data_IF_687172426549
#
_entry.id   IF_687172426549
#
_cell.length_a   1.000
_cell.length_b   1.000
_cell.length_c   1.000
_cell.angle_alpha   90.00
_cell.angle_beta   90.00
_cell.angle_gamma   90.00
#
_symmetry.space_group_name_H-M   'P 1'
#
loop_
_entity.id
_entity.type
_entity.pdbx_description
1 polymer ?
#
# COMPACT_ATOMS: atom_id res chain seq x y z
N UNK A 1 -5.07 19.82 -1.37
CA UNK A 1 -3.93 19.18 -1.80
C UNK A 1 -3.30 18.42 -0.34
N UNK A 2 -3.73 17.17 0.28
CA UNK A 2 -3.50 16.94 1.66
C UNK A 2 -1.68 16.20 0.60
N UNK A 3 -0.31 16.90 1.03
CA UNK A 3 0.68 16.14 0.93
C UNK A 3 0.66 15.09 1.78
N UNK A 4 1.70 13.69 1.09
CA UNK A 4 1.88 12.84 1.71
C UNK A 4 2.80 13.10 2.93
N UNK A 5 2.70 12.79 4.08
CA UNK A 5 3.51 13.22 5.56
C UNK A 5 5.00 12.70 5.65
N UNK A 6 5.76 12.68 6.14
CA UNK A 6 7.24 12.75 6.12
C UNK A 6 7.08 10.83 6.30
N UNK A 7 6.37 10.93 7.77
CA UNK A 7 5.95 9.89 8.14
C UNK A 7 5.18 8.26 7.31
N UNK A 8 4.53 8.52 6.41
CA UNK A 8 3.78 7.84 5.44
C UNK A 8 5.13 7.55 4.52
N UNK A 9 5.83 8.33 3.54
CA UNK A 9 6.80 8.21 2.84
C UNK A 9 7.96 7.37 3.27
N UNK A 10 8.42 7.69 4.98
CA UNK A 10 8.96 6.79 5.21
C UNK A 10 8.65 5.49 5.94
N UNK A 11 7.77 4.75 6.64
CA UNK A 11 7.21 3.66 6.30
C UNK A 11 7.30 3.07 4.92
N UNK A 12 6.58 3.64 3.93
CA UNK A 12 6.28 2.71 2.71
C UNK A 12 7.75 2.46 2.24
N UNK A 13 8.62 3.63 1.99
CA UNK A 13 9.80 3.07 1.88
C UNK A 13 10.76 2.30 2.71
N UNK A 14 10.72 2.16 4.16
CA UNK A 14 11.46 1.34 4.23
C UNK A 14 10.86 -0.47 5.09
N UNK A 15 9.49 -0.29 4.37
CA UNK A 15 8.38 -1.92 4.46
C UNK A 15 9.35 -2.40 2.88
N UNK A 16 9.22 -1.67 2.28
CA UNK A 16 9.50 -1.79 0.39
C UNK A 16 10.66 -1.94 0.11
N UNK A 17 12.02 -0.99 0.19
CA UNK A 17 13.34 -0.70 -0.12
C UNK A 17 13.89 -2.48 -0.79
N UNK A 18 13.41 -3.41 0.42
CA UNK A 18 14.32 -4.82 -0.33
C UNK A 18 13.42 -5.63 -1.02
N UNK A 19 12.09 -5.17 -1.50
CA UNK A 19 10.60 -5.82 -2.33
C UNK A 19 11.10 -5.30 -3.87
N UNK A 20 11.36 -6.08 -5.18
CA UNK A 20 11.59 -6.33 -6.36
C UNK A 20 9.67 -6.62 -6.67
N UNK A 21 9.44 -5.58 -7.71
CA UNK A 21 8.34 -6.12 -8.38
C UNK A 21 7.36 -4.89 -8.39
N UNK A 22 6.36 -4.60 -8.99
CA UNK A 22 5.56 -3.85 -8.99
C UNK A 22 4.45 -3.97 -8.12
N UNK A 23 3.73 -2.58 -7.47
CA UNK A 23 2.47 -2.65 -6.46
C UNK A 23 1.54 -2.48 -7.51
N UNK A 24 0.22 -2.66 -7.49
CA UNK A 24 -1.31 -2.83 -8.13
C UNK A 24 -2.07 -1.76 -7.30
N UNK A 25 -2.28 -0.89 -7.77
CA UNK A 25 -3.30 0.12 -7.49
C UNK A 25 -4.94 -0.12 -8.67
N UNK A 26 -6.01 -0.77 -7.65
CA UNK A 26 -6.69 -0.98 -8.09
C UNK A 26 -8.20 0.15 -8.05
N UNK A 27 -8.64 0.65 -8.96
CA UNK A 27 -9.74 1.69 -8.57
C UNK A 27 -10.87 1.14 -9.43
N UNK A 28 -12.14 1.12 -8.59
CA UNK A 28 -13.37 0.35 -8.82
C UNK A 28 -14.44 1.25 -8.61
N UNK A 29 -15.49 1.83 -9.63
CA UNK A 29 -16.62 2.35 -9.72
C UNK A 29 -17.35 2.56 -11.36
N UNK A 30 -18.78 2.29 -10.00
CA UNK A 30 -19.98 1.97 -10.74
C UNK A 30 -19.81 0.40 -11.92
N UNK A 31 -18.77 -0.50 -11.73
CA UNK A 31 -19.02 -2.06 -12.31
C UNK A 31 -17.38 -1.30 -13.43
N UNK A 32 -17.27 -0.15 -13.52
CA UNK A 32 -15.81 0.02 -14.07
C UNK A 32 -14.89 -0.25 -13.42
N UNK A 33 -13.36 -0.80 -13.83
CA UNK A 33 -12.30 -1.10 -13.10
C UNK A 33 -11.35 -0.81 -13.81
N UNK A 34 -10.38 0.35 -13.06
CA UNK A 34 -9.08 0.77 -13.35
C UNK A 34 -7.71 0.61 -12.52
N UNK A 35 -6.93 -0.16 -13.87
CA UNK A 35 -5.45 -0.46 -12.74
C UNK A 35 -4.47 -0.01 -13.10
N UNK A 36 -3.35 0.63 -12.12
CA UNK A 36 -2.18 1.15 -12.71
C UNK A 36 -1.25 0.10 -11.76
N UNK A 37 -0.07 0.06 -12.49
CA UNK A 37 1.10 -0.78 -11.95
C UNK A 37 2.57 -0.08 -11.85
N UNK A 38 3.16 0.43 -10.82
CA UNK A 38 4.14 1.17 -10.30
C UNK A 38 5.12 0.33 -9.65
N UNK A 39 6.83 0.56 -10.46
CA UNK A 39 7.84 -0.37 -9.43
C UNK A 39 7.84 0.03 -7.87
N UNK A 40 8.21 -0.81 -7.16
CA UNK A 40 8.32 -0.43 -5.80
C UNK A 40 9.22 0.91 -5.26
N UNK A 41 10.10 0.69 -6.06
CA UNK A 41 10.82 1.93 -5.97
C UNK A 41 10.57 3.34 -6.33
N UNK A 42 9.43 3.55 -6.62
CA UNK A 42 8.76 4.42 -7.61
C UNK A 42 6.88 4.83 -6.40
N UNK A 43 6.94 4.75 -5.71
CA UNK A 43 5.52 5.01 -4.88
C UNK A 43 4.84 5.85 -4.98
N UNK A 44 5.65 7.04 -4.93
CA UNK A 44 5.32 8.18 -5.32
C UNK A 44 3.67 8.30 -6.24
N UNK A 45 4.34 8.41 -7.64
CA UNK A 45 3.33 8.46 -8.66
C UNK A 45 2.12 7.71 -8.45
N UNK A 46 2.39 6.18 -7.58
CA UNK A 46 0.97 5.15 -7.14
C UNK A 46 0.40 5.87 -6.24
N UNK A 47 0.87 6.83 -5.48
CA UNK A 47 -0.28 7.20 -4.57
C UNK A 47 -1.13 8.64 -4.86
N UNK A 48 0.08 9.87 -5.68
CA UNK A 48 -1.21 10.39 -6.67
C UNK A 48 -1.71 10.04 -7.15
N UNK A 49 -1.57 8.86 -8.06
CA UNK A 49 -3.16 8.12 -8.91
C UNK A 49 -4.19 7.64 -8.00
N UNK A 50 -4.26 7.73 -6.27
CA UNK A 50 -4.72 7.03 -5.84
C UNK A 50 -5.19 8.12 -4.88
N UNK A 51 -4.65 8.86 -4.95
CA UNK A 51 -5.23 10.42 -4.42
C UNK A 51 -6.42 10.90 -5.42
N UNK A 52 -5.91 11.32 -6.68
CA UNK A 52 -6.52 11.43 -7.54
C UNK A 52 -8.00 10.63 -8.03
N UNK A 53 -7.70 9.44 -8.09
CA UNK A 53 -9.16 8.46 -8.58
C UNK A 53 -10.17 8.34 -7.23
N UNK A 54 -9.49 8.23 -5.55
CA UNK A 54 -10.58 8.67 -4.99
C UNK A 54 -10.91 9.87 -4.64
N UNK A 55 -10.80 10.93 -4.80
CA UNK A 55 -11.14 12.70 -5.39
C UNK A 55 -12.22 12.62 -6.57
N UNK A 56 -11.85 11.84 -7.51
CA UNK A 56 -13.05 11.61 -8.56
C UNK A 56 -14.07 10.73 -7.94
N UNK A 57 -14.26 10.17 -6.71
CA UNK A 57 -15.42 9.29 -6.15
C UNK A 57 -14.89 8.03 -6.45
N UNK A 58 -13.65 7.37 -6.86
CA UNK A 58 -13.40 5.82 -7.08
C UNK A 58 -13.17 5.06 -5.41
N UNK A 59 -13.31 3.82 -5.92
CA UNK A 59 -13.13 3.18 -4.28
C UNK A 59 -11.63 2.57 -4.49
N UNK A 60 -10.44 3.29 -3.84
CA UNK A 60 -9.17 2.49 -4.26
C UNK A 60 -8.80 1.53 -3.40
N UNK A 61 -8.03 0.90 -3.96
CA UNK A 61 -7.24 -0.36 -3.81
C UNK A 61 -5.78 -0.50 -3.89
N UNK A 62 -5.15 -0.72 -2.58
CA UNK A 62 -3.61 -0.84 -3.03
C UNK A 62 -3.67 -2.69 -2.73
N UNK A 63 -2.67 -3.78 -3.70
CA UNK A 63 -2.40 -4.43 -3.75
C UNK A 63 -0.51 -4.94 -3.55
N UNK A 64 -0.41 -5.38 -2.08
CA UNK A 64 0.42 -5.07 -1.32
C UNK A 64 1.37 -6.72 -1.50
N UNK A 65 1.02 -7.12 -2.65
CA UNK A 65 1.71 -8.55 -2.92
C UNK A 65 2.00 -7.93 -4.30
N UNK A 66 3.50 -7.64 -3.85
CA UNK A 66 4.36 -7.64 -5.52
C UNK A 66 4.08 -8.39 -6.55
N UNK A 67 3.69 -8.07 -7.78
CA UNK A 67 3.59 -8.71 -8.50
C UNK A 67 5.12 -8.86 -9.93
N UNK A 68 5.43 -10.22 -10.47
CA UNK A 68 6.01 -10.18 -11.16
C UNK A 68 5.96 -9.43 -12.23
N UNK A 69 4.96 -9.35 -12.72
CA UNK A 69 4.75 -8.22 -14.27
C UNK A 69 3.51 -7.42 -13.66
N UNK A 70 3.19 -6.71 -14.97
CA UNK A 70 2.30 -5.55 -15.36
C UNK A 70 1.20 -6.41 -15.75
N UNK A 71 0.22 -6.95 -14.65
CA UNK A 71 -0.79 -8.03 -15.08
C UNK A 71 -1.50 -7.95 -14.26
N UNK A 72 -3.14 -8.59 -14.45
CA UNK A 72 -4.09 -8.77 -13.93
C UNK A 72 -4.62 -9.67 -13.07
N UNK A 73 -3.78 -11.13 -13.97
CA UNK A 73 -3.87 -12.74 -13.96
C UNK A 73 -2.78 -12.84 -12.63
N UNK A 74 -3.56 -13.97 -12.36
CA UNK A 74 -3.20 -14.78 -10.58
C UNK A 74 -1.76 -15.18 -10.92
N UNK A 75 -1.41 -15.91 -11.82
CA UNK A 75 0.07 -16.00 -12.37
C UNK A 75 1.13 -14.98 -12.16
N UNK A 76 0.65 -13.99 -12.13
CA UNK A 76 1.68 -13.00 -12.03
C UNK A 76 1.90 -12.42 -10.78
N UNK A 77 1.47 -13.10 -10.06
CA UNK A 77 1.67 -12.54 -8.79
C UNK A 77 2.77 -13.09 -7.86
N UNK A 78 3.15 -12.02 -7.44
CA UNK A 78 4.84 -12.57 -6.80
C UNK A 78 4.48 -13.23 -5.12
N UNK A 79 4.90 -14.10 -4.48
CA UNK A 79 4.95 -14.36 -2.93
C UNK A 79 5.81 -13.47 -2.37
N UNK A 80 5.30 -12.66 -1.46
CA UNK A 80 5.90 -11.60 -0.68
C UNK A 80 6.04 -12.21 1.08
N UNK A 81 7.22 -12.53 1.57
CA UNK A 81 7.50 -12.65 2.89
C UNK A 81 6.63 -11.76 3.88
N UNK A 82 5.37 -12.04 4.33
CA UNK A 82 4.97 -11.14 5.22
C UNK A 82 4.93 -11.28 6.55
N UNK A 83 5.75 -10.56 7.41
CA UNK A 83 5.69 -10.40 8.65
C UNK A 83 4.53 -9.54 9.27
N UNK A 84 3.64 -10.82 9.89
CA UNK A 84 2.50 -10.41 10.45
C UNK A 84 2.80 -10.22 12.24
N UNK A 85 2.55 -9.21 12.72
CA UNK A 85 2.66 -8.85 14.09
C UNK A 85 1.06 -8.66 14.30
N UNK A 86 0.81 -9.16 15.87
CA UNK A 86 -0.26 -9.27 16.18
C UNK A 86 0.18 -8.04 17.25
N UNK A 87 -0.46 -6.60 17.08
CA UNK A 87 -0.36 -5.30 18.47
C UNK A 87 -1.13 -5.16 18.87
N UNK A 88 -0.90 -6.02 20.17
CA UNK A 88 -2.33 -6.19 20.93
C UNK A 88 -2.12 -5.07 21.80
N UNK A 89 -3.06 -4.01 21.88
CA UNK A 89 -2.82 -2.49 22.52
C UNK A 89 -3.26 -2.33 24.06
N UNK A 90 -3.57 -3.88 24.36
CA UNK A 90 -4.90 -4.04 25.83
C UNK A 90 -3.59 -2.57 27.00
N UNK A 91 -2.63 -2.79 27.45
CA UNK A 91 -1.55 -2.57 28.38
C UNK A 91 -1.08 -0.92 28.12
N UNK A 92 -1.40 -0.28 26.96
CA UNK A 92 -0.53 1.01 26.54
C UNK A 92 -0.55 1.54 27.07
N UNK A 93 -2.41 2.21 28.17
CA UNK A 93 -2.13 3.04 29.37
C UNK A 93 -1.45 2.15 30.90
N UNK A 94 -0.92 1.08 31.00
CA UNK A 94 -0.25 1.40 32.20
C UNK A 94 1.32 2.16 31.83
N UNK A 95 1.09 2.89 32.83
CA UNK A 95 2.24 4.11 33.29
C UNK A 95 3.13 2.81 34.32
N UNK A 96 4.38 2.53 33.19
CA UNK A 96 5.19 1.55 34.43
C UNK A 96 5.70 2.43 35.60
N UNK A 97 4.90 3.06 36.04
CA UNK A 97 5.45 4.44 37.63
C UNK A 97 4.06 3.53 38.21
N UNK A 98 2.92 2.73 37.91
CA UNK A 98 1.89 2.52 38.70
C UNK A 98 2.01 1.06 39.25
N UNK A 99 3.02 0.38 39.41
CA UNK A 99 2.95 -0.68 40.09
C UNK A 99 2.50 -0.79 41.27
#
# INVERSE_FOLDING_TARGET
>A
MSDITFEERNFLTTVLHKCAGVIELRAIKNGGIRTVFEPLNNVTNLIESGINLSADGWDVYFGVSARKTKSGKKQDVGSLGALWADLDGKDFDKDPAQG
#
